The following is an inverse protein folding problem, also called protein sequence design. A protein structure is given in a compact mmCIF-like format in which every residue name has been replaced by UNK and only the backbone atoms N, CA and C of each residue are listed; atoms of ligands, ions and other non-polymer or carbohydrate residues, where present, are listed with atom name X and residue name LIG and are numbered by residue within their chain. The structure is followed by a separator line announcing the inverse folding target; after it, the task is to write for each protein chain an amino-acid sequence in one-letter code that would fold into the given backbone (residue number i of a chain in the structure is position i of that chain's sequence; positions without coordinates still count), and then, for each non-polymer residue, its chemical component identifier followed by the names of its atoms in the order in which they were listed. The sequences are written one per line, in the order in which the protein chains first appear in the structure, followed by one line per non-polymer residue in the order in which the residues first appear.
data_IF_963400461884
#
_entry.id   IF_963400461884
#
_cell.length_a   1.000
_cell.length_b   1.000
_cell.length_c   1.000
_cell.angle_alpha   90.00
_cell.angle_beta   90.00
_cell.angle_gamma   90.00
#
_symmetry.space_group_name_H-M   'P 1'
#
loop_
_entity.id
_entity.type
_entity.pdbx_description
1 polymer ?
#
# COMPACT_ATOMS: atom_id res chain seq x y z
N UNK A 1 14.60 2.94 10.69
CA UNK A 1 13.23 3.14 11.57
C UNK A 1 12.47 2.07 11.97
N UNK A 2 12.65 1.55 13.42
CA UNK A 2 11.27 0.21 13.53
C UNK A 2 10.48 1.03 14.43
N UNK A 3 9.14 1.23 14.39
CA UNK A 3 7.83 1.43 15.15
C UNK A 3 7.76 0.79 15.78
N UNK A 4 7.04 0.48 16.99
CA UNK A 4 5.88 -0.53 17.65
C UNK A 4 4.39 -0.07 17.78
N UNK A 5 3.90 -0.33 16.91
CA UNK A 5 2.43 -0.48 16.73
C UNK A 5 1.57 -1.76 17.40
N UNK A 6 0.73 -1.71 18.62
CA UNK A 6 0.24 -3.01 19.15
C UNK A 6 0.88 -4.31 19.41
N UNK A 7 2.03 -4.62 19.75
CA UNK A 7 3.13 -4.77 20.05
C UNK A 7 3.84 -5.51 18.73
N UNK A 8 3.45 -4.94 17.95
CA UNK A 8 3.89 -5.47 16.39
C UNK A 8 5.35 -4.35 15.94
N UNK A 9 6.48 -4.95 15.18
CA UNK A 9 7.24 -4.34 15.26
C UNK A 9 7.08 -3.72 13.48
N UNK A 10 6.82 -2.73 12.99
CA UNK A 10 6.99 -1.62 11.53
C UNK A 10 7.98 -1.36 10.98
N UNK A 11 8.70 -1.40 10.25
CA UNK A 11 9.92 -0.66 9.49
C UNK A 11 9.45 0.80 8.92
N UNK A 12 10.00 1.68 8.36
CA UNK A 12 9.53 2.77 8.49
C UNK A 12 10.83 3.59 7.79
N UNK A 13 10.59 3.86 6.40
CA UNK A 13 11.62 4.31 5.12
C UNK A 13 11.24 6.33 5.72
N UNK A 14 12.31 7.14 6.18
CA UNK A 14 12.08 8.32 6.19
C UNK A 14 12.48 8.50 4.84
N UNK A 15 12.07 10.19 4.85
CA UNK A 15 12.04 10.84 2.95
C UNK A 15 12.51 12.23 4.23
N UNK A 16 13.67 12.30 4.72
CA UNK A 16 13.91 14.14 5.31
C UNK A 16 13.51 15.27 3.91
N UNK A 17 13.74 14.80 3.03
CA UNK A 17 13.86 16.01 1.90
C UNK A 17 12.19 15.95 1.00
N UNK A 18 11.97 15.21 1.34
CA UNK A 18 10.35 15.09 0.44
C UNK A 18 9.16 14.93 2.11
N UNK A 19 9.60 14.65 3.14
CA UNK A 19 9.02 15.00 4.34
C UNK A 19 7.77 13.73 4.35
N UNK A 20 8.37 12.57 3.62
CA UNK A 20 7.51 11.91 3.69
C UNK A 20 7.89 10.78 3.95
N UNK A 21 7.03 9.89 5.30
CA UNK A 21 7.57 8.62 5.67
C UNK A 21 6.71 7.87 4.76
N UNK A 22 7.63 6.33 4.61
CA UNK A 22 7.26 5.35 3.50
C UNK A 22 7.16 4.00 4.82
N UNK A 23 6.23 3.58 5.11
CA UNK A 23 5.92 2.47 6.18
C UNK A 23 5.81 1.08 5.74
N UNK A 24 6.06 -0.09 5.90
CA UNK A 24 6.39 -0.89 5.82
C UNK A 24 4.88 -2.32 5.70
N UNK A 25 4.28 -1.64 4.76
CA UNK A 25 2.80 -3.15 4.86
C UNK A 25 3.03 -3.95 5.04
N UNK A 26 4.38 -4.42 4.95
CA UNK A 26 4.50 -6.52 5.19
C UNK A 26 4.47 -6.16 5.90
N UNK A 27 5.02 -5.67 7.47
CA UNK A 27 5.09 -5.67 8.61
C UNK A 27 3.39 -5.76 9.37
N UNK A 28 3.23 -4.62 8.70
CA UNK A 28 2.02 -4.69 9.13
C UNK A 28 0.50 -5.56 8.94
N UNK A 29 0.71 -6.37 7.43
CA UNK A 29 0.10 -7.17 6.62
C UNK A 29 0.63 -9.10 8.04
N UNK A 30 1.45 -8.67 8.34
CA UNK A 30 2.54 -10.04 9.06
C UNK A 30 1.48 -9.58 10.31
N UNK A 31 1.11 -9.09 10.81
CA UNK A 31 0.04 -8.87 11.91
C UNK A 31 -1.01 -9.98 12.23
N UNK A 32 -1.90 -10.19 10.68
CA UNK A 32 -2.90 -10.57 10.43
C UNK A 32 -2.52 -12.41 9.61
N UNK A 33 -1.66 -12.27 8.89
CA UNK A 33 -1.00 -13.42 7.84
C UNK A 33 0.56 -13.63 8.02
N UNK A 34 1.24 -13.96 9.56
CA UNK A 34 2.51 -13.93 9.11
C UNK A 34 3.31 -14.74 8.39
N UNK A 35 2.68 -16.25 7.87
CA UNK A 35 3.49 -16.65 6.51
C UNK A 35 3.22 -15.90 5.11
N UNK A 36 2.00 -15.78 4.68
CA UNK A 36 2.15 -14.91 3.87
C UNK A 36 1.06 -13.43 3.63
N UNK A 37 2.20 -12.46 4.10
CA UNK A 37 1.54 -11.07 4.02
C UNK A 37 1.12 -10.43 2.92
N UNK A 38 2.11 -11.17 1.49
CA UNK A 38 1.53 -10.46 0.39
C UNK A 38 -0.10 -10.81 -0.02
N UNK A 39 -0.60 -11.88 0.68
CA UNK A 39 -1.79 -12.47 0.28
C UNK A 39 -2.82 -10.71 0.79
N UNK A 40 -2.38 -10.71 2.14
CA UNK A 40 -3.17 -9.93 2.65
C UNK A 40 -3.09 -8.56 1.75
N UNK A 41 -1.87 -8.18 1.40
CA UNK A 41 -1.64 -6.41 0.73
C UNK A 41 -2.75 -6.69 -0.81
N UNK A 42 -2.73 -8.07 -1.29
CA UNK A 42 -3.79 -8.84 -2.71
C UNK A 42 -4.91 -8.41 -2.12
N UNK A 43 -5.51 -8.69 -1.17
CA UNK A 43 -6.70 -9.04 -0.72
C UNK A 43 -7.50 -6.99 -0.89
N UNK A 44 -6.49 -6.55 -0.05
CA UNK A 44 -7.36 -4.76 0.04
C UNK A 44 -6.97 -4.39 -1.28
N UNK A 45 -6.18 -4.53 -1.93
CA UNK A 45 -5.92 -3.89 -3.32
C UNK A 45 -6.73 -4.16 -4.25
N UNK A 46 -7.59 -5.67 -3.76
CA UNK A 46 -8.40 -6.30 -4.89
C UNK A 46 -10.14 -5.63 -4.42
N UNK A 47 -10.18 -4.66 -4.22
CA UNK A 47 -11.26 -4.03 -3.87
C UNK A 47 -11.06 -2.50 -4.48
N UNK A 48 -12.56 -2.26 -4.90
CA UNK A 48 -12.71 -1.16 -5.45
C UNK A 48 -12.57 0.34 -5.18
N UNK A 49 -13.11 0.11 -3.40
CA UNK A 49 -13.16 1.60 -2.74
C UNK A 49 -11.82 1.70 -2.21
N UNK A 50 -11.12 0.85 -2.37
CA UNK A 50 -9.35 0.52 -2.11
C UNK A 50 -8.06 1.60 -3.07
N UNK A 51 -8.93 0.97 -4.45
CA UNK A 51 -8.20 1.72 -5.72
C UNK A 51 -8.75 2.54 -5.97
N UNK A 52 -10.21 3.54 -5.27
CA UNK A 52 -10.34 4.34 -5.69
C UNK A 52 -10.09 5.63 -4.75
N UNK A 53 -9.53 4.99 -3.93
CA UNK A 53 -8.76 6.02 -2.88
C UNK A 53 -7.29 5.74 -3.20
N UNK A 54 -6.45 5.30 -3.53
CA UNK A 54 -5.43 4.64 -3.94
C UNK A 54 -5.21 5.89 -5.34
N UNK A 55 -6.29 5.91 -6.13
CA UNK A 55 -6.34 6.69 -7.38
C UNK A 55 -6.41 8.10 -6.77
N UNK A 56 -7.26 8.37 -6.06
CA UNK A 56 -7.28 9.84 -5.46
C UNK A 56 -6.24 10.53 -4.73
N UNK A 57 -5.07 9.79 -3.91
CA UNK A 57 -3.98 9.89 -3.81
C UNK A 57 -3.12 10.43 -4.93
N UNK A 58 -3.05 9.37 -5.30
CA UNK A 58 -1.92 9.39 -6.68
C UNK A 58 -2.45 10.33 -7.34
N UNK A 59 -3.45 11.00 -7.77
CA UNK A 59 -3.83 12.28 -8.38
C UNK A 59 -3.37 13.48 -7.90
N UNK A 60 -3.52 13.49 -6.83
CA UNK A 60 -3.19 14.88 -5.77
C UNK A 60 -1.72 14.56 -5.63
N UNK A 61 -0.88 13.52 -5.68
CA UNK A 61 0.74 13.83 -5.75
C UNK A 61 1.46 12.86 -6.55
N UNK A 62 0.93 12.33 -7.90
CA UNK A 62 1.85 12.11 -8.93
C UNK A 62 1.52 12.56 -9.80
N UNK A 63 2.12 13.39 -10.69
CA UNK A 63 1.56 13.98 -12.11
C UNK A 63 1.79 12.96 -13.03
N UNK A 64 2.37 12.02 -12.89
CA UNK A 64 2.57 11.09 -13.58
C UNK A 64 1.75 9.65 -13.89
N UNK A 65 0.81 9.75 -12.32
CA UNK A 65 -0.32 8.79 -12.51
C UNK A 65 -1.12 8.23 -13.62
N UNK A 66 -1.02 6.92 -13.79
CA UNK A 66 -1.67 6.58 -15.10
C UNK A 66 -3.07 6.29 -15.26
N UNK A 67 -4.08 7.58 -15.17
CA UNK A 67 -4.87 7.57 -15.30
C UNK A 67 -6.15 6.86 -16.00
N UNK A 68 -5.61 6.53 -17.11
CA UNK A 68 -6.49 5.95 -18.43
C UNK A 68 -6.12 4.05 -17.90
N UNK A 69 -4.90 3.85 -17.65
CA UNK A 69 -4.71 2.24 -17.17
C UNK A 69 -5.73 2.29 -15.83
N UNK A 70 -5.86 3.20 -14.80
CA UNK A 70 -7.05 3.37 -13.68
C UNK A 70 -7.98 2.99 -14.48
N UNK A 71 -8.79 4.03 -15.67
CA UNK A 71 -10.13 3.80 -15.53
C UNK A 71 -10.36 2.34 -16.64
N UNK A 72 -9.15 1.89 -17.03
CA UNK A 72 -9.22 0.49 -17.55
C UNK A 72 -9.49 -0.62 -16.34
N UNK A 73 -8.54 -0.69 -15.89
CA UNK A 73 -8.81 -1.49 -14.82
C UNK A 73 -10.22 -1.42 -13.93
N UNK A 74 -10.85 0.04 -13.61
CA UNK A 74 -11.88 0.18 -13.03
C UNK A 74 -13.34 -0.10 -13.57
N UNK A 75 -12.97 -0.15 -15.05
CA UNK A 75 -14.40 -0.41 -15.95
C UNK A 75 -14.20 -1.86 -16.05
N UNK A 76 -13.65 -2.46 -15.90
CA UNK A 76 -13.42 -4.19 -16.23
C UNK A 76 -14.27 -5.13 -15.74
N UNK A 77 -14.93 -5.82 -16.57
CA UNK A 77 -16.35 -6.95 -15.93
C UNK A 77 -15.36 -7.43 -15.23
N UNK A 78 -16.36 -8.48 -14.09
CA UNK A 78 -15.55 -9.62 -13.36
C UNK A 78 -14.88 -9.55 -12.02
N UNK A 79 -14.24 -10.24 -11.65
CA UNK A 79 -13.56 -10.16 -10.21
C UNK A 79 -12.21 -9.12 -10.16
N UNK A 80 -12.26 -8.22 -9.55
CA UNK A 80 -11.17 -7.52 -9.20
C UNK A 80 -9.75 -8.35 -8.77
N UNK A 81 -8.69 -8.39 -9.29
CA UNK A 81 -7.33 -9.35 -8.68
C UNK A 81 -6.11 -8.45 -8.84
N UNK A 82 -5.76 -7.79 -8.28
CA UNK A 82 -4.38 -7.19 -8.31
C UNK A 82 -3.47 -7.26 -7.26
N UNK A 83 -2.03 -7.54 -7.34
CA UNK A 83 -1.27 -7.56 -6.72
C UNK A 83 -0.37 -6.04 -6.10
N UNK A 84 0.47 -5.92 -5.01
CA UNK A 84 0.93 -4.77 -5.10
C UNK A 84 2.31 -4.45 -6.29
N UNK A 85 2.55 -5.46 -6.72
CA UNK A 85 3.64 -5.03 -8.29
C UNK A 85 2.48 -4.36 -9.01
N UNK A 86 1.60 -5.09 -9.77
CA UNK A 86 0.66 -5.07 -10.56
C UNK A 86 -0.14 -3.67 -10.57
N UNK A 87 -0.04 -2.99 -9.44
CA UNK A 87 -0.87 -1.65 -9.12
C UNK A 87 0.30 -0.55 -9.29
N UNK A 88 1.69 -0.88 -8.77
CA UNK A 88 2.96 0.23 -8.81
C UNK A 88 3.05 0.11 -10.69
N UNK A 89 3.21 -1.20 -11.16
CA UNK A 89 3.66 -1.12 -12.80
C UNK A 89 2.81 -0.68 -13.34
N UNK A 90 1.22 -1.53 -13.77
CA UNK A 90 0.56 -0.71 -14.49
C UNK A 90 0.22 0.71 -13.94
N UNK A 91 0.11 1.37 -12.84
CA UNK A 91 -0.68 3.11 -12.50
C UNK A 91 0.72 3.47 -12.94
N UNK A 92 2.08 3.50 -12.76
CA UNK A 92 2.99 4.22 -12.48
C UNK A 92 2.99 4.86 -11.13
N UNK A 93 2.75 4.11 -10.24
CA UNK A 93 2.21 4.87 -8.96
C UNK A 93 3.64 5.29 -7.94
N UNK A 94 3.62 5.89 -7.12
CA UNK A 94 4.60 6.45 -5.77
C UNK A 94 4.10 6.25 -5.05
N UNK A 95 2.72 6.06 -4.41
CA UNK A 95 2.14 6.02 -2.99
C UNK A 95 2.80 4.60 -2.21
N UNK A 96 2.91 3.66 -3.30
CA UNK A 96 3.14 1.86 -2.92
C UNK A 96 4.60 1.76 -3.30
N UNK A 97 5.40 1.12 -3.20
CA UNK A 97 6.81 0.85 -3.65
C UNK A 97 7.19 -0.42 -2.56
N UNK A 98 8.13 -0.79 -3.95
CA UNK A 98 8.19 -2.17 -3.34
C UNK A 98 10.13 -2.26 -3.63
N UNK A 99 10.35 -3.06 -2.74
CA UNK A 99 12.53 -3.01 -2.30
C UNK A 99 12.71 -4.31 -1.79
N UNK A 100 13.27 -5.09 -2.41
CA UNK A 100 14.24 -6.22 -3.01
C UNK A 100 15.10 -6.41 -1.69
N UNK A 101 15.67 -7.40 -1.26
CA UNK A 101 16.75 -7.78 0.10
C UNK A 101 15.83 -8.06 1.56
N UNK A 102 17.32 -8.18 2.06
CA UNK A 102 17.01 -8.29 3.89
C UNK A 102 15.37 -7.90 4.70
N UNK A 103 15.20 -6.57 4.43
CA UNK A 103 14.63 -5.85 4.95
C UNK A 103 13.59 -5.16 3.99
N UNK A 104 13.43 -5.85 2.49
CA UNK A 104 12.38 -5.64 1.78
C UNK A 104 11.61 -6.03 1.82
N UNK A 105 10.56 -5.56 0.87
CA UNK A 105 8.42 -5.55 0.81
C UNK A 105 7.88 -4.38 0.45
N UNK A 106 6.80 -4.21 0.61
CA UNK A 106 5.85 -3.54 0.34
C UNK A 106 6.06 -2.38 1.34
N UNK A 107 6.20 -1.06 1.15
CA UNK A 107 5.94 0.23 1.62
C UNK A 107 5.15 1.31 1.33
N UNK A 108 4.48 1.77 1.96
CA UNK A 108 3.14 3.24 1.14
C UNK A 108 3.59 3.92 1.89
N UNK A 109 3.06 4.97 1.77
CA UNK A 109 3.07 6.79 1.97
C UNK A 109 2.24 6.11 3.10
N UNK A 110 2.49 7.26 4.88
CA UNK A 110 1.89 7.12 6.04
C UNK A 110 0.55 7.45 5.40
N UNK A 111 -0.34 7.94 4.86
CA UNK A 111 -1.63 7.97 4.88
C UNK A 111 -2.30 7.00 4.08
N UNK A 112 -1.98 6.28 3.04
CA UNK A 112 -1.99 5.14 2.49
C UNK A 112 -2.07 3.69 3.76
N UNK A 113 -0.65 3.74 4.32
CA UNK A 113 -0.47 2.66 5.49
C UNK A 113 -1.28 3.42 6.62
N UNK A 114 -1.74 4.33 7.11
CA UNK A 114 -3.05 4.04 7.76
C UNK A 114 -4.08 3.38 7.68
N UNK A 115 -4.72 3.60 6.12
CA UNK A 115 -6.05 3.08 5.30
C UNK A 115 -5.91 1.29 5.66
N UNK A 116 -4.36 1.00 4.90
CA UNK A 116 -4.38 -0.36 5.43
C UNK A 116 -4.33 -1.16 6.63
N UNK A 117 -3.76 -0.08 7.92
CA UNK A 117 -3.60 -0.43 8.91
C UNK A 117 -5.24 -0.83 9.67
N UNK A 118 -5.63 0.49 9.08
CA UNK A 118 -7.00 0.71 9.76
C UNK A 118 -8.15 -0.86 9.02
N UNK A 119 -8.15 -1.10 7.90
CA UNK A 119 -8.57 -2.14 7.56
C UNK A 119 -8.43 -3.12 7.49
N UNK A 120 -7.08 -3.40 8.63
CA UNK A 120 -6.46 -5.32 8.94
C UNK A 120 -7.10 -5.14 10.33
N UNK A 121 -6.94 -4.18 11.06
CA UNK A 121 -7.25 -3.54 12.43
C UNK A 121 -7.28 -2.47 12.67
N UNK A 122 -9.00 -2.32 13.74
CA UNK A 122 -9.03 -1.33 14.33
C UNK A 122 -7.85 -0.56 15.42
N UNK A 123 -7.39 -1.57 15.93
CA UNK A 123 -6.38 -1.40 17.31
C UNK A 123 -5.14 -0.84 16.48
N UNK A 124 -4.67 -0.68 15.04
CA UNK A 124 -3.77 0.15 14.55
C UNK A 124 -4.22 1.58 14.27
N UNK A 125 -5.62 1.78 14.24
CA UNK A 125 -6.13 2.94 14.06
C UNK A 125 -5.82 4.11 15.27
N UNK A 126 -5.10 5.06 15.46
CA UNK A 126 -4.25 5.66 16.26
C UNK A 126 -4.53 7.05 16.32
#
# INVERSE_FOLDING_TARGET
MIIKANGTEISVLLSPEQQNDYISLTDIAKYKNPDDPRIVISNWLSSYSTIDFLAAWETLYNPNFNRMEFHTVRNETGRLVLSAKQWIERMNAIGITSHAGRYGGTYAHADIAFEFASWISPEFKL
#
